data_IF_457889816737
#
_entry.id   IF_457889816737
#
_cell.length_a   1.000
_cell.length_b   1.000
_cell.length_c   1.000
_cell.angle_alpha   90.00
_cell.angle_beta   90.00
_cell.angle_gamma   90.00
#
_symmetry.space_group_name_H-M   'P 1'
#
loop_
_entity.id
_entity.type
_entity.pdbx_description
1 polymer ?
#
# COMPACT_ATOMS: atom_id res chain seq x y z
N UNK A 1 8.34 23.26 14.94
CA UNK A 1 9.19 23.32 14.05
C UNK A 1 9.75 23.32 12.49
N UNK A 2 9.04 24.43 11.97
CA UNK A 2 9.23 24.68 10.74
C UNK A 2 9.89 24.44 9.60
N UNK A 3 10.02 23.74 9.06
CA UNK A 3 10.95 23.65 8.13
C UNK A 3 10.57 24.23 6.92
N UNK A 4 11.11 25.89 6.98
CA UNK A 4 11.69 26.66 6.14
C UNK A 4 12.69 26.12 4.80
N UNK A 5 11.67 26.03 3.64
CA UNK A 5 12.37 25.32 2.31
C UNK A 5 13.20 26.49 2.11
N UNK A 6 14.39 26.08 1.83
CA UNK A 6 15.48 26.97 1.84
C UNK A 6 15.45 26.72 0.45
N UNK A 7 14.84 27.96 0.12
CA UNK A 7 15.05 28.11 -1.68
C UNK A 7 16.67 28.90 -1.95
N UNK A 8 17.32 28.13 -1.73
CA UNK A 8 18.61 28.13 -2.09
C UNK A 8 18.54 29.38 -3.63
N UNK A 9 18.89 30.61 -3.23
CA UNK A 9 20.19 31.47 -3.86
C UNK A 9 20.38 31.88 -5.05
N UNK A 10 19.37 31.33 -5.57
CA UNK A 10 19.48 32.73 -7.10
C UNK A 10 20.12 34.07 -6.28
N UNK A 11 21.57 34.07 -6.68
CA UNK A 11 22.20 35.61 -6.61
C UNK A 11 21.28 35.91 -7.45
N UNK A 12 20.53 37.16 -7.53
CA UNK A 12 20.01 37.62 -8.67
C UNK A 12 21.52 38.43 -9.22
N UNK A 13 21.45 38.12 -10.46
CA UNK A 13 22.57 38.87 -11.30
C UNK A 13 21.63 40.68 -11.04
N UNK A 14 22.79 41.73 -10.57
CA UNK A 14 22.56 42.90 -10.55
C UNK A 14 22.66 43.34 -11.30
N UNK A 15 21.68 43.12 -12.22
CA UNK A 15 21.48 43.75 -13.53
C UNK A 15 21.32 45.26 -13.57
N UNK A 16 22.00 46.08 -14.29
CA UNK A 16 21.90 47.84 -14.47
C UNK A 16 22.02 47.88 -15.19
N UNK A 17 21.45 49.12 -16.24
CA UNK A 17 21.27 49.64 -17.30
C UNK A 17 22.99 49.99 -17.97
N UNK A 18 23.33 49.39 -18.51
CA UNK A 18 24.50 49.67 -19.47
C UNK A 18 24.83 51.16 -19.14
N UNK A 19 23.87 52.02 -20.04
CA UNK A 19 23.76 53.50 -19.63
C UNK A 19 23.93 54.02 -18.33
N UNK A 20 23.80 53.44 -17.18
CA UNK A 20 23.87 53.90 -15.77
C UNK A 20 24.99 53.66 -15.33
N UNK A 21 25.49 52.39 -15.37
CA UNK A 21 26.83 51.57 -15.29
C UNK A 21 28.21 52.85 -16.34
N UNK A 22 27.81 53.35 -17.30
CA UNK A 22 28.95 54.21 -18.09
C UNK A 22 28.82 55.65 -17.49
N UNK A 23 27.34 55.95 -17.05
CA UNK A 23 27.57 57.20 -16.43
C UNK A 23 28.10 57.52 -15.16
N UNK A 24 28.12 56.70 -14.13
CA UNK A 24 28.30 56.91 -12.87
C UNK A 24 29.88 56.23 -13.46
N UNK A 25 30.08 55.08 -14.41
CA UNK A 25 31.50 55.37 -14.53
C UNK A 25 32.68 56.51 -14.96
N UNK A 26 31.60 57.31 -15.83
CA UNK A 26 32.28 58.98 -16.10
C UNK A 26 32.60 59.63 -15.36
N UNK A 27 31.15 59.69 -14.33
CA UNK A 27 31.16 60.78 -13.13
C UNK A 27 32.50 60.13 -11.58
N UNK A 28 33.17 58.55 -11.89
CA UNK A 28 33.75 57.99 -10.81
C UNK A 28 35.38 58.34 -11.27
N UNK A 29 35.36 58.30 -13.03
CA UNK A 29 36.88 58.50 -13.24
C UNK A 29 37.91 59.49 -12.96
N UNK A 30 37.32 60.74 -12.58
CA UNK A 30 38.06 62.04 -12.21
C UNK A 30 38.54 62.11 -10.48
N UNK A 31 37.77 61.53 -10.08
CA UNK A 31 37.90 61.22 -8.34
C UNK A 31 38.46 59.64 -7.86
N UNK A 32 38.88 58.88 -8.53
CA UNK A 32 39.32 57.40 -8.36
C UNK A 32 40.15 57.60 -7.14
N UNK A 33 40.93 58.38 -7.06
CA UNK A 33 42.41 58.20 -6.02
C UNK A 33 41.99 59.31 -4.43
N UNK A 34 40.64 59.63 -4.27
CA UNK A 34 40.28 60.73 -3.70
C UNK A 34 39.09 59.90 -2.80
N UNK A 35 39.16 59.15 -1.78
CA UNK A 35 38.24 58.08 -1.06
C UNK A 35 36.64 59.05 -0.49
N UNK A 36 37.18 60.65 -0.14
CA UNK A 36 36.07 61.13 0.10
C UNK A 36 35.69 61.88 -1.05
N UNK A 37 36.35 62.22 -1.78
CA UNK A 37 35.46 63.07 -3.38
C UNK A 37 34.46 61.83 -3.23
N UNK A 38 34.76 60.53 -3.81
CA UNK A 38 34.10 59.14 -4.31
C UNK A 38 33.15 58.82 -3.37
N UNK A 39 33.14 58.92 -2.22
CA UNK A 39 32.07 59.46 -1.60
C UNK A 39 30.94 60.20 -1.36
N UNK A 40 31.63 61.37 -1.32
CA UNK A 40 30.39 62.31 -2.12
C UNK A 40 29.41 62.57 -3.21
N UNK A 41 30.36 61.98 -4.76
CA UNK A 41 29.67 61.87 -6.10
C UNK A 41 28.57 60.62 -5.55
N UNK A 42 29.20 59.65 -4.89
CA UNK A 42 27.81 58.78 -4.72
C UNK A 42 26.88 58.95 -3.74
N UNK A 43 27.29 59.68 -3.01
CA UNK A 43 25.65 59.57 -1.61
C UNK A 43 24.48 60.27 -2.51
N UNK A 44 24.45 60.77 -3.85
CA UNK A 44 22.93 60.95 -4.38
C UNK A 44 22.62 60.05 -5.09
N UNK A 45 23.40 59.16 -5.73
CA UNK A 45 22.95 57.73 -6.25
C UNK A 45 22.41 56.71 -5.57
N UNK A 46 23.35 56.44 -4.41
CA UNK A 46 23.21 55.69 -3.29
C UNK A 46 21.50 56.24 -2.87
N UNK A 47 21.12 57.14 -2.20
CA UNK A 47 19.96 57.89 -1.84
C UNK A 47 19.21 57.61 -2.91
N UNK A 48 18.90 57.94 -4.33
CA UNK A 48 18.30 57.81 -5.17
C UNK A 48 18.09 56.36 -5.57
N UNK A 49 19.06 55.56 -5.36
CA UNK A 49 18.94 53.77 -5.46
C UNK A 49 17.89 53.47 -3.84
N UNK A 50 18.31 53.61 -2.97
CA UNK A 50 17.63 53.73 -1.42
C UNK A 50 16.11 53.71 -1.92
N UNK A 51 15.37 54.64 -2.62
CA UNK A 51 14.32 55.71 -2.59
C UNK A 51 13.52 54.67 -3.78
N UNK A 52 14.44 54.24 -4.81
CA UNK A 52 13.53 53.05 -5.63
C UNK A 52 13.66 52.03 -4.79
N UNK A 53 14.65 51.40 -4.21
CA UNK A 53 14.20 49.94 -4.03
C UNK A 53 13.09 50.32 -2.73
N UNK A 54 13.08 51.08 -1.95
CA UNK A 54 12.24 51.62 -0.91
C UNK A 54 10.32 51.18 -1.83
N UNK A 55 10.35 52.18 -3.07
CA UNK A 55 9.14 51.94 -3.44
C UNK A 55 8.55 50.69 -4.32
N UNK A 56 10.23 49.76 -5.09
CA UNK A 56 9.67 48.77 -5.56
C UNK A 56 9.35 47.86 -4.36
N UNK A 57 10.18 47.58 -3.39
CA UNK A 57 9.37 47.26 -1.97
C UNK A 57 8.16 47.18 -1.69
N UNK A 58 7.72 48.73 -1.72
CA UNK A 58 6.13 48.71 -1.32
C UNK A 58 5.32 48.49 -2.53
N UNK A 59 5.99 48.77 -3.69
CA UNK A 59 4.83 47.91 -4.99
C UNK A 59 4.86 46.56 -5.06
N UNK A 60 5.37 45.82 -4.50
CA UNK A 60 5.87 44.45 -4.40
C UNK A 60 4.80 44.18 -3.35
N UNK A 61 5.19 44.64 -2.26
CA UNK A 61 4.27 43.67 -0.79
C UNK A 61 2.59 44.58 -1.51
N UNK A 62 2.02 45.42 -2.13
CA UNK A 62 0.78 45.84 -2.35
C UNK A 62 0.31 45.35 -3.37
N UNK A 63 0.86 44.62 -4.47
CA UNK A 63 0.82 43.46 -5.21
C UNK A 63 0.19 42.36 -4.44
N UNK A 64 0.86 41.61 -3.56
CA UNK A 64 0.82 40.63 -3.08
C UNK A 64 -0.20 40.43 -2.07
N UNK A 65 -0.21 41.70 -1.12
CA UNK A 65 -1.21 41.68 -0.19
C UNK A 65 -2.21 42.00 -1.36
N UNK A 66 -2.68 42.70 -2.30
CA UNK A 66 -3.78 42.22 -3.78
C UNK A 66 -4.26 41.35 -3.98
N UNK A 67 -3.29 40.16 -3.97
CA UNK A 67 -3.65 38.74 -4.87
C UNK A 67 -4.12 38.23 -3.76
N UNK A 68 -3.47 38.47 -2.27
CA UNK A 68 -4.23 37.45 -1.37
C UNK A 68 -5.66 38.11 -0.76
N UNK A 69 -5.95 39.18 -0.99
CA UNK A 69 -7.14 39.84 -0.95
C UNK A 69 -8.44 39.03 -1.63
N UNK A 70 -7.84 39.55 -3.02
CA UNK A 70 -8.60 38.78 -4.08
C UNK A 70 -9.02 37.46 -3.90
N UNK A 71 -7.70 36.72 -3.10
CA UNK A 71 -7.69 34.93 -3.20
C UNK A 71 -8.55 34.86 -2.10
N UNK A 72 -8.67 35.14 -0.55
CA UNK A 72 -9.94 35.55 -0.08
C UNK A 72 -11.06 35.71 -0.50
N UNK A 73 -11.24 36.69 -1.17
CA UNK A 73 -12.58 37.35 -1.70
C UNK A 73 -13.35 36.40 -2.38
N UNK A 74 -12.44 35.42 -3.57
CA UNK A 74 -13.18 34.09 -3.93
C UNK A 74 -13.31 33.25 -3.29
N UNK A 75 -12.08 32.73 -1.81
CA UNK A 75 -12.70 32.10 -1.54
C UNK A 75 -13.83 31.92 -0.45
N UNK A 76 -14.07 32.93 0.09
CA UNK A 76 -15.34 33.42 0.61
C UNK A 76 -16.70 32.96 0.42
N UNK A 77 -16.20 33.57 -1.53
CA UNK A 77 -17.73 33.33 -2.57
C UNK A 77 -17.79 32.08 -2.74
N UNK A 78 -16.91 31.38 -2.23
CA UNK A 78 -16.85 29.71 -3.11
C UNK A 78 -17.17 28.82 -1.68
N UNK A 79 -17.27 29.24 -0.31
CA UNK A 79 -17.45 28.70 0.71
C UNK A 79 -19.01 29.33 0.94
N UNK A 80 -19.37 30.11 1.06
CA UNK A 80 -20.78 30.94 0.89
C UNK A 80 -21.64 29.79 -0.31
N UNK A 81 -21.28 29.92 -1.43
CA UNK A 81 -21.96 29.09 -2.54
C UNK A 81 -21.80 27.48 -2.04
N UNK A 82 -21.17 26.85 -1.38
CA UNK A 82 -21.00 25.82 -0.89
C UNK A 82 -22.10 25.52 0.23
N UNK A 83 -22.28 26.37 1.04
CA UNK A 83 -23.03 26.47 2.40
C UNK A 83 -24.47 26.39 1.69
N UNK A 84 -24.29 27.53 0.50
CA UNK A 84 -25.91 27.32 -0.05
C UNK A 84 -26.45 26.29 -0.97
N UNK A 85 -25.34 25.28 -1.23
CA UNK A 85 -25.55 23.81 -1.99
C UNK A 85 -25.98 23.07 -0.79
N UNK A 86 -25.32 23.03 0.27
CA UNK A 86 -25.63 22.32 1.54
C UNK A 86 -26.93 22.39 2.29
N UNK A 87 -27.54 24.15 2.37
CA UNK A 87 -28.70 23.94 2.25
C UNK A 87 -29.77 23.63 1.42
N UNK A 88 -29.90 23.81 0.05
CA UNK A 88 -29.90 22.91 -0.87
C UNK A 88 -30.48 21.37 -0.62
N UNK A 89 -29.32 20.81 -0.56
CA UNK A 89 -29.40 19.52 -0.12
C UNK A 89 -30.07 18.77 1.18
N UNK A 90 -30.31 19.59 2.20
CA UNK A 90 -30.70 19.70 3.20
C UNK A 90 -32.47 19.61 3.16
N UNK A 91 -32.90 20.77 2.46
CA UNK A 91 -33.94 21.09 1.53
C UNK A 91 -34.50 19.38 0.77
N UNK A 92 -33.90 19.00 0.12
CA UNK A 92 -33.93 18.12 -0.55
C UNK A 92 -34.11 16.43 0.35
N UNK A 93 -33.85 16.60 1.44
CA UNK A 93 -33.29 15.10 2.59
C UNK A 93 -32.48 14.48 2.51
N UNK A 94 -31.00 15.26 1.99
CA UNK A 94 -30.35 14.88 2.02
C UNK A 94 -29.49 15.11 3.71
N UNK A 95 -29.97 15.26 4.56
CA UNK A 95 -29.40 15.69 5.96
C UNK A 95 -28.38 14.43 6.71
N UNK A 96 -29.26 13.37 6.73
CA UNK A 96 -28.64 12.00 7.23
C UNK A 96 -27.07 11.75 6.35
N UNK A 97 -26.89 11.94 4.98
CA UNK A 97 -25.77 11.87 4.32
C UNK A 97 -24.78 13.08 4.62
N UNK A 98 -24.91 14.27 4.66
CA UNK A 98 -24.37 15.35 5.30
C UNK A 98 -23.81 15.27 6.68
N UNK A 99 -24.96 14.74 7.31
CA UNK A 99 -24.39 14.32 8.83
C UNK A 99 -22.90 13.19 8.89
N UNK A 100 -22.83 12.13 8.13
CA UNK A 100 -22.11 11.44 7.95
C UNK A 100 -20.97 11.51 7.57
N UNK A 101 -21.02 12.77 6.11
CA UNK A 101 -19.34 13.47 6.31
C UNK A 101 -18.64 13.56 6.98
N UNK A 102 -17.27 13.71 6.46
CA UNK A 102 -16.48 13.96 7.13
C UNK A 102 -15.72 15.02 6.48
N UNK A 103 -14.57 15.82 6.79
CA UNK A 103 -14.04 16.61 6.27
C UNK A 103 -13.73 15.98 4.72
N UNK A 104 -13.42 14.60 4.49
CA UNK A 104 -13.05 14.52 3.26
C UNK A 104 -14.45 14.35 1.81
N UNK A 105 -14.85 13.57 2.53
CA UNK A 105 -16.76 13.91 2.19
C UNK A 105 -16.91 15.54 1.80
N UNK A 106 -16.86 16.34 2.50
CA UNK A 106 -17.11 18.21 2.44
C UNK A 106 -15.98 18.44 1.58
N UNK A 107 -15.14 18.09 1.28
CA UNK A 107 -13.64 18.13 0.62
C UNK A 107 -14.33 17.90 -0.65
N UNK A 108 -14.58 16.65 -1.44
CA UNK A 108 -15.28 16.26 -2.56
C UNK A 108 -16.05 16.70 -3.09
N UNK A 109 -17.21 17.21 -2.07
CA UNK A 109 -18.22 17.68 -2.31
C UNK A 109 -17.79 19.54 -2.89
N UNK A 110 -16.95 20.23 -2.27
CA UNK A 110 -16.41 21.29 -2.20
C UNK A 110 -15.31 21.97 -3.33
N UNK A 111 -15.26 20.21 -4.40
CA UNK A 111 -13.98 20.22 -5.20
C UNK A 111 -14.50 20.06 -6.72
N UNK A 112 -15.94 19.64 -6.42
CA UNK A 112 -16.71 19.47 -7.73
C UNK A 112 -16.93 20.98 -8.67
N UNK A 113 -16.86 20.61 -9.96
CA UNK A 113 -16.27 21.58 -10.61
C UNK A 113 -17.43 22.54 -11.10
N UNK A 114 -18.63 22.15 -10.24
CA UNK A 114 -20.13 23.13 -10.30
C UNK A 114 -20.37 23.81 -9.25
N UNK A 115 -19.92 23.42 -7.88
CA UNK A 115 -19.76 23.67 -6.66
C UNK A 115 -18.32 24.74 -6.32
N UNK A 116 -17.35 24.66 -6.86
CA UNK A 116 -16.21 25.31 -6.63
C UNK A 116 -15.83 26.77 -7.65
N UNK A 117 -17.11 26.75 -7.87
CA UNK A 117 -16.95 28.42 -8.73
C UNK A 117 -17.27 29.49 -7.79
N UNK A 118 -16.38 30.05 -7.88
CA UNK A 118 -16.48 31.90 -6.80
C UNK A 118 -17.87 32.80 -7.89
N UNK A 119 -19.33 32.21 -7.76
CA UNK A 119 -19.73 32.93 -8.29
C UNK A 119 -21.56 32.77 -7.27
N UNK A 120 -22.20 33.26 -6.94
CA UNK A 120 -23.25 33.46 -5.86
C UNK A 120 -24.26 31.68 -6.35
N UNK A 121 -24.80 31.16 -5.44
CA UNK A 121 -25.82 30.14 -5.92
C UNK A 121 -27.10 30.76 -6.36
N UNK A 122 -27.63 30.95 -7.65
CA UNK A 122 -28.95 31.08 -8.07
C UNK A 122 -29.81 30.19 -8.12
N UNK A 123 -31.22 30.03 -8.26
CA UNK A 123 -31.85 29.43 -8.49
C UNK A 123 -32.13 28.73 -9.85
N UNK A 124 -31.42 29.32 -10.93
CA UNK A 124 -31.47 28.88 -12.22
C UNK A 124 -30.03 28.12 -11.95
N UNK A 125 -28.92 28.51 -11.50
CA UNK A 125 -27.57 28.00 -11.81
C UNK A 125 -27.38 26.19 -10.70
N UNK A 126 -28.64 26.47 -9.69
CA UNK A 126 -28.91 25.61 -8.79
C UNK A 126 -29.57 24.29 -9.74
N UNK A 127 -30.62 25.00 -10.07
CA UNK A 127 -31.32 23.82 -11.36
C UNK A 127 -30.55 23.17 -12.31
N UNK A 128 -29.48 23.75 -12.83
CA UNK A 128 -28.25 23.54 -13.52
C UNK A 128 -27.40 21.94 -13.01
N UNK A 129 -26.75 22.71 -11.88
CA UNK A 129 -26.01 21.74 -11.17
C UNK A 129 -26.50 20.73 -10.30
N UNK A 130 -27.40 20.27 -9.97
CA UNK A 130 -28.61 20.01 -8.74
C UNK A 130 -28.18 18.22 -9.47
N UNK A 131 -28.69 17.82 -10.53
CA UNK A 131 -28.16 16.58 -11.01
C UNK A 131 -26.45 15.83 -10.51
N UNK A 132 -25.62 16.87 -10.81
CA UNK A 132 -24.20 16.57 -10.81
C UNK A 132 -24.46 16.24 -9.08
N UNK A 133 -25.22 17.10 -8.61
CA UNK A 133 -24.45 16.84 -6.55
C UNK A 133 -25.24 15.82 -6.34
N UNK A 134 -26.82 15.81 -6.62
CA UNK A 134 -27.52 14.68 -6.28
C UNK A 134 -26.63 12.95 -6.63
N UNK A 135 -26.31 13.19 -8.08
CA UNK A 135 -25.32 11.58 -8.60
C UNK A 135 -23.94 11.44 -6.92
N UNK A 136 -23.15 12.60 -6.97
CA UNK A 136 -22.51 12.93 -5.88
C UNK A 136 -22.91 12.27 -4.41
N UNK A 137 -23.94 13.19 -4.41
CA UNK A 137 -24.77 12.35 -2.78
C UNK A 137 -25.47 11.09 -2.79
N UNK A 138 -25.31 10.40 -3.94
CA UNK A 138 -25.91 8.85 -3.96
C UNK A 138 -24.53 8.43 -4.22
N UNK A 139 -23.61 8.37 -4.57
CA UNK A 139 -22.27 7.91 -4.34
C UNK A 139 -21.93 7.88 -3.53
N UNK A 140 -21.64 8.81 -2.60
CA UNK A 140 -21.50 9.24 -1.19
C UNK A 140 -22.39 8.31 0.18
N UNK A 141 -23.45 8.13 -0.72
CA UNK A 141 -24.54 7.25 0.69
C UNK A 141 -24.37 5.98 -0.05
N UNK A 142 -24.01 5.14 -1.02
CA UNK A 142 -23.44 3.74 -1.65
C UNK A 142 -22.51 3.44 -0.79
N UNK A 143 -21.55 4.29 -0.46
CA UNK A 143 -20.22 4.18 -0.01
C UNK A 143 -20.77 3.91 1.74
N UNK A 144 -21.27 4.95 2.31
CA UNK A 144 -21.61 4.59 3.76
C UNK A 144 -22.41 3.38 3.70
N UNK A 145 -23.55 3.29 2.63
CA UNK A 145 -23.98 1.78 2.91
C UNK A 145 -23.12 0.66 2.68
N UNK A 146 -22.21 0.57 2.17
CA UNK A 146 -21.41 -0.85 1.90
C UNK A 146 -20.44 -0.37 3.24
N UNK A 147 -19.69 0.61 3.35
CA UNK A 147 -19.01 0.50 4.42
C UNK A 147 -19.84 -0.43 5.93
N UNK A 148 -20.99 0.61 6.65
CA UNK A 148 -21.96 0.10 7.74
C UNK A 148 -22.12 -1.99 6.91
N UNK A 149 -22.47 -2.67 6.15
CA UNK A 149 -22.54 -3.45 5.49
C UNK A 149 -21.37 -3.88 5.71
N UNK A 150 -20.07 -3.58 5.54
CA UNK A 150 -18.94 -4.25 5.60
C UNK A 150 -18.26 -4.67 7.21
N UNK A 151 -18.64 -3.67 7.72
CA UNK A 151 -18.20 -3.79 9.54
C UNK A 151 -19.55 -4.70 9.92
N UNK A 152 -20.65 -4.72 9.54
CA UNK A 152 -21.76 -5.81 10.04
C UNK A 152 -21.19 -7.54 10.03
N UNK A 153 -20.86 -7.19 8.60
CA UNK A 153 -20.37 -8.99 7.73
C UNK A 153 -18.88 -9.23 8.63
N UNK A 154 -18.45 -8.11 9.01
CA UNK A 154 -17.00 -8.44 9.98
C UNK A 154 -17.46 -9.18 11.63
N UNK A 155 -18.53 -8.92 11.78
CA UNK A 155 -19.15 -9.38 12.96
C UNK A 155 -19.59 -10.49 12.80
N UNK A 156 -20.16 -10.85 11.68
CA UNK A 156 -20.62 -12.31 11.47
C UNK A 156 -19.51 -13.05 11.09
N UNK A 157 -19.12 -12.74 10.41
CA UNK A 157 -17.64 -13.49 10.38
C UNK A 157 -16.92 -14.05 11.29
N UNK A 158 -16.73 -12.82 12.21
CA UNK A 158 -16.18 -13.33 13.61
C UNK A 158 -17.00 -14.08 14.47
N UNK A 159 -18.54 -14.18 14.19
CA UNK A 159 -19.12 -15.08 14.58
C UNK A 159 -19.21 -16.67 13.89
N UNK A 160 -19.01 -16.37 12.79
CA UNK A 160 -18.49 -18.27 11.96
C UNK A 160 -17.80 -18.57 12.53
N UNK A 161 -16.61 -17.40 12.75
CA UNK A 161 -15.29 -18.55 12.79
C UNK A 161 -15.16 -19.35 14.37
N UNK A 162 -16.04 -18.47 15.30
CA UNK A 162 -16.26 -18.99 16.75
C UNK A 162 -17.18 -20.28 16.86
N UNK A 163 -17.79 -20.44 15.78
CA UNK A 163 -19.18 -22.12 15.73
C UNK A 163 -17.89 -22.87 14.82
N UNK A 164 -17.09 -22.25 13.39
CA UNK A 164 -16.47 -23.40 12.81
C UNK A 164 -15.94 -23.99 13.65
N UNK A 165 -14.86 -23.25 14.88
CA UNK A 165 -13.96 -23.81 15.30
C UNK A 165 -14.21 -24.62 16.56
N UNK A 166 -15.65 -24.37 17.22
CA UNK A 166 -16.49 -25.21 17.74
C UNK A 166 -16.45 -26.88 17.37
N UNK A 167 -17.05 -26.59 15.96
CA UNK A 167 -16.77 -27.66 15.26
C UNK A 167 -15.84 -28.25 14.92
N UNK A 168 -15.20 -27.66 14.52
CA UNK A 168 -13.62 -28.83 14.62
C UNK A 168 -13.16 -29.18 15.51
N UNK A 169 -13.36 -28.86 16.80
CA UNK A 169 -12.76 -29.21 17.86
C UNK A 169 -13.40 -30.61 18.09
N UNK A 170 -15.04 -30.98 17.22
CA UNK A 170 -15.43 -31.97 17.48
C UNK A 170 -15.55 -33.61 16.50
N UNK A 171 -14.85 -32.63 15.69
CA UNK A 171 -14.32 -33.40 14.42
C UNK A 171 -12.89 -34.28 14.03
N UNK A 172 -12.89 -35.67 13.85
CA UNK A 172 -11.62 -36.61 13.83
C UNK A 172 -11.35 -36.13 12.39
N UNK A 173 -11.59 -35.27 11.32
CA UNK A 173 -11.43 -35.31 9.86
C UNK A 173 -10.80 -34.04 9.37
N UNK A 174 -10.07 -33.79 8.41
CA UNK A 174 -9.77 -33.08 7.70
C UNK A 174 -11.47 -31.94 7.50
N UNK A 175 -11.03 -30.53 7.94
CA UNK A 175 -12.21 -30.15 8.48
C UNK A 175 -11.84 -28.66 7.96
N UNK A 176 -13.05 -28.37 6.92
CA UNK A 176 -13.30 -26.97 6.27
C UNK A 176 -12.83 -25.26 7.13
N UNK A 177 -11.88 -24.55 6.13
CA UNK A 177 -11.54 -23.27 7.26
C UNK A 177 -12.88 -22.09 7.53
N UNK A 178 -12.92 -21.46 7.81
CA UNK A 178 -14.14 -20.53 7.51
C UNK A 178 -14.03 -19.75 6.63
N UNK A 179 -13.12 -19.50 5.96
CA UNK A 179 -13.77 -19.01 4.50
C UNK A 179 -13.92 -19.93 3.46
N UNK A 180 -13.51 -21.04 3.73
CA UNK A 180 -14.15 -22.38 2.86
C UNK A 180 -15.76 -22.44 2.98
N UNK A 181 -16.13 -22.40 4.73
CA UNK A 181 -17.53 -22.39 5.20
C UNK A 181 -18.52 -21.06 5.00
N UNK A 182 -17.66 -19.69 4.51
CA UNK A 182 -18.13 -18.67 4.12
C UNK A 182 -19.21 -18.65 2.75
N UNK A 183 -17.85 -19.58 1.86
CA UNK A 183 -18.54 -19.51 0.62
C UNK A 183 -19.34 -20.45 0.45
N UNK A 184 -19.66 -21.36 1.12
CA UNK A 184 -20.91 -21.90 0.78
C UNK A 184 -22.35 -22.01 0.90
N UNK A 185 -23.50 -21.42 -0.19
CA UNK A 185 -24.81 -21.36 -0.25
C UNK A 185 -25.37 -21.46 0.87
N UNK A 186 -25.11 -22.57 1.68
CA UNK A 186 -26.30 -23.11 3.10
C UNK A 186 -25.46 -21.79 4.05
N UNK A 187 -24.44 -21.19 4.12
CA UNK A 187 -24.21 -20.82 5.16
C UNK A 187 -24.19 -19.21 4.50
N UNK A 188 -23.92 -18.81 3.49
CA UNK A 188 -24.54 -17.50 2.78
C UNK A 188 -25.72 -16.92 3.38
N UNK A 189 -26.64 -17.94 3.14
CA UNK A 189 -28.21 -17.77 3.30
C UNK A 189 -27.76 -17.18 5.20
N UNK A 190 -27.63 -17.68 5.95
CA UNK A 190 -27.35 -17.09 7.55
C UNK A 190 -26.60 -15.83 7.41
N UNK A 191 -25.74 -15.64 6.62
CA UNK A 191 -24.40 -14.80 7.10
C UNK A 191 -25.52 -13.42 6.35
N UNK A 192 -25.79 -13.84 4.67
CA UNK A 192 -26.22 -12.39 4.12
C UNK A 192 -27.68 -12.13 4.27
N UNK A 193 -28.04 -12.49 5.43
CA UNK A 193 -29.13 -12.04 5.67
C UNK A 193 -29.15 -10.04 6.19
N UNK A 194 -30.68 -9.64 6.01
CA UNK A 194 -30.68 -8.43 6.44
C UNK A 194 -29.65 -7.95 7.48
N UNK A 195 -29.56 -6.67 7.14
CA UNK A 195 -28.26 -5.28 8.27
C UNK A 195 -29.45 -5.34 9.19
N UNK A 196 -30.73 -5.54 9.34
CA UNK A 196 -31.85 -5.14 10.77
C UNK A 196 -31.19 -6.60 12.01
N UNK A 197 -30.82 -7.70 10.82
CA UNK A 197 -31.09 -8.92 12.12
C UNK A 197 -29.90 -9.00 12.26
N UNK A 198 -30.30 -9.10 14.08
CA UNK A 198 -28.73 -9.71 14.55
C UNK A 198 -28.31 -11.20 14.43
N UNK A 199 -27.45 -11.50 14.37
CA UNK A 199 -26.85 -12.88 14.08
C UNK A 199 -26.43 -13.32 15.66
N UNK A 200 -26.21 -14.77 15.77
CA UNK A 200 -25.97 -15.52 16.98
C UNK A 200 -25.38 -16.36 16.43
N UNK A 201 -24.04 -17.22 17.76
CA UNK A 201 -23.83 -18.08 17.01
C UNK A 201 -25.29 -19.73 17.09
N UNK A 202 -26.22 -19.46 17.92
CA UNK A 202 -27.30 -20.25 17.98
C UNK A 202 -27.76 -19.92 15.98
N UNK A 203 -27.36 -19.01 15.87
CA UNK A 203 -28.58 -19.14 14.25
C UNK A 203 -27.83 -20.16 13.38
N UNK A 204 -26.33 -20.65 13.85
CA UNK A 204 -26.14 -21.61 12.58
C UNK A 204 -26.20 -22.99 13.39
N UNK A 205 -27.07 -23.07 14.53
CA UNK A 205 -27.32 -24.98 14.41
C UNK A 205 -28.06 -25.86 13.70
N UNK A 206 -28.74 -24.54 13.16
CA UNK A 206 -29.46 -24.83 11.68
C UNK A 206 -28.60 -26.44 10.91
N UNK A 207 -27.90 -25.54 10.80
CA UNK A 207 -26.14 -26.04 9.33
C UNK A 207 -25.83 -27.73 10.88
N UNK A 208 -26.20 -27.86 11.86
CA UNK A 208 -25.41 -28.86 12.58
C UNK A 208 -25.81 -30.27 12.01
N UNK A 209 -27.60 -30.57 11.58
CA UNK A 209 -27.97 -31.78 11.05
C UNK A 209 -27.30 -31.93 9.53
N UNK A 210 -26.91 -30.95 8.61
CA UNK A 210 -26.15 -31.03 7.87
C UNK A 210 -24.66 -31.09 7.59
N UNK A 211 -24.26 -30.57 8.70
CA UNK A 211 -22.29 -30.75 8.82
C UNK A 211 -21.48 -31.80 8.12
N UNK A 212 -21.92 -32.84 8.29
CA UNK A 212 -21.36 -33.32 7.88
C UNK A 212 -21.36 -34.22 6.25
N UNK A 213 -22.49 -33.82 5.30
CA UNK A 213 -22.66 -33.46 4.18
C UNK A 213 -21.73 -32.46 3.16
N UNK A 214 -21.84 -31.72 4.33
CA UNK A 214 -21.38 -30.17 3.88
C UNK A 214 -19.46 -30.08 3.46
N UNK A 215 -19.22 -30.74 5.09
CA UNK A 215 -17.80 -31.39 5.05
C UNK A 215 -17.66 -31.86 3.77
N UNK A 216 -18.58 -33.17 4.13
CA UNK A 216 -17.84 -34.12 2.60
C UNK A 216 -17.87 -34.10 1.00
N UNK A 217 -18.67 -32.81 1.18
CA UNK A 217 -18.75 -31.63 -0.32
C UNK A 217 -17.75 -30.68 -0.64
N UNK A 218 -17.41 -30.22 0.93
CA UNK A 218 -15.97 -29.23 0.45
C UNK A 218 -14.61 -30.11 0.04
N UNK A 219 -14.94 -30.98 0.76
CA UNK A 219 -13.49 -32.23 0.97
C UNK A 219 -13.34 -32.85 -0.97
N UNK A 220 -14.44 -33.60 -0.89
CA UNK A 220 -14.45 -33.84 -2.85
C UNK A 220 -13.97 -32.68 -3.58
N UNK A 221 -14.55 -31.56 -3.26
CA UNK A 221 -13.85 -30.32 -4.43
C UNK A 221 -12.90 -29.97 -3.81
N UNK A 222 -12.08 -30.11 -2.51
CA UNK A 222 -10.85 -29.75 -2.68
C UNK A 222 -10.23 -30.41 -2.78
N UNK A 223 -9.89 -32.27 -2.94
CA UNK A 223 -9.63 -32.98 -3.49
C UNK A 223 -9.00 -32.93 -4.76
N UNK A 224 -10.56 -32.31 -5.68
CA UNK A 224 -10.55 -32.14 -7.07
C UNK A 224 -9.91 -31.50 -7.59
N UNK A 225 -9.75 -29.72 -6.46
CA UNK A 225 -8.89 -29.02 -7.15
C UNK A 225 -7.54 -29.58 -7.05
N UNK A 226 -6.95 -29.96 -5.87
CA UNK A 226 -5.48 -30.45 -5.63
C UNK A 226 -5.21 -31.01 -6.58
N UNK A 227 -5.79 -31.96 -7.04
CA UNK A 227 -5.45 -32.76 -8.57
C UNK A 227 -5.64 -32.66 -9.79
N UNK A 228 -6.41 -31.27 -10.00
CA UNK A 228 -6.50 -30.61 -11.05
C UNK A 228 -4.93 -29.52 -10.97
N UNK A 229 -4.73 -29.01 -9.77
CA UNK A 229 -3.29 -28.24 -9.83
C UNK A 229 -2.52 -29.08 -9.77
N UNK A 230 -2.35 -30.39 -9.45
CA UNK A 230 -1.12 -30.91 -9.22
C UNK A 230 -0.86 -31.54 -10.59
N UNK A 231 -2.20 -31.80 -11.64
CA UNK A 231 -2.14 -32.34 -13.13
C UNK A 231 -1.74 -30.88 -14.12
N UNK A 232 -2.01 -30.18 -13.49
CA UNK A 232 -1.72 -28.33 -14.23
C UNK A 232 -0.11 -28.39 -14.02
N UNK A 233 -0.12 -28.68 -12.72
CA UNK A 233 1.41 -28.65 -12.41
C UNK A 233 2.64 -29.55 -13.17
N UNK A 234 2.17 -30.83 -13.21
CA UNK A 234 3.05 -31.97 -13.95
C UNK A 234 2.90 -31.65 -15.02
N UNK A 235 1.83 -30.89 -16.32
CA UNK A 235 1.83 -30.75 -17.26
C UNK A 235 2.78 -29.79 -17.93
N UNK A 236 3.53 -29.01 -16.83
CA UNK A 236 4.11 -27.74 -17.02
C UNK A 236 5.65 -28.55 -17.36
N UNK A 237 5.94 -29.68 -17.80
CA UNK A 237 7.32 -30.07 -18.04
C UNK A 237 7.94 -31.11 -18.28
N UNK A 238 6.68 -32.21 -17.69
CA UNK A 238 7.45 -33.72 -18.07
C UNK A 238 7.14 -34.43 -19.00
N UNK A 239 6.29 -34.04 -19.94
CA UNK A 239 6.26 -34.82 -21.10
C UNK A 239 6.52 -34.26 -22.31
N UNK A 240 6.91 -32.61 -22.29
CA UNK A 240 7.16 -32.16 -23.40
C UNK A 240 8.22 -30.49 -23.25
N UNK A 241 9.37 -30.88 -22.49
CA UNK A 241 10.19 -30.58 -23.80
C UNK A 241 11.04 -31.11 -24.59
N UNK A 242 10.13 -31.68 -25.48
CA UNK A 242 10.70 -31.18 -26.60
C UNK A 242 11.54 -30.18 -27.14
N UNK A 243 12.84 -30.63 -26.79
CA UNK A 243 14.58 -29.93 -26.86
C UNK A 243 14.17 -29.48 -28.47
N UNK A 244 14.13 -28.42 -29.11
CA UNK A 244 14.37 -27.89 -30.11
C UNK A 244 14.91 -28.92 -31.21
N UNK A 245 15.83 -29.87 -30.46
CA UNK A 245 16.62 -30.43 -30.93
C UNK A 245 16.38 -32.05 -31.32
N UNK A 246 15.28 -32.35 -30.67
CA UNK A 246 14.65 -34.06 -31.03
C UNK A 246 15.52 -35.20 -30.77
N UNK A 247 16.35 -34.99 -29.11
CA UNK A 247 16.57 -35.98 -29.04
C UNK A 247 15.66 -35.76 -27.50
N UNK A 248 15.20 -37.44 -27.61
CA UNK A 248 13.87 -38.08 -26.56
C UNK A 248 14.88 -38.30 -25.38
N UNK A 249 15.02 -37.32 -24.53
CA UNK A 249 15.90 -37.57 -22.80
C UNK A 249 15.17 -38.71 -22.22
N UNK A 250 15.44 -39.75 -22.55
CA UNK A 250 15.27 -40.74 -21.38
C UNK A 250 15.65 -40.17 -19.84
N UNK A 251 14.67 -39.96 -19.29
CA UNK A 251 14.91 -39.96 -17.69
C UNK A 251 15.30 -41.25 -17.33
N UNK A 252 16.59 -41.59 -16.99
CA UNK A 252 16.93 -42.49 -16.52
C UNK A 252 17.32 -42.75 -15.11
N UNK A 253 16.94 -43.64 -14.23
CA UNK A 253 16.73 -43.63 -12.76
C UNK A 253 18.52 -43.81 -12.45
N UNK A 254 18.65 -42.49 -11.15
CA UNK A 254 19.80 -42.30 -10.96
C UNK A 254 20.56 -43.47 -10.37
N UNK A 255 21.84 -43.67 -10.52
CA UNK A 255 22.46 -44.10 -9.43
C UNK A 255 22.10 -44.12 -8.00
N UNK A 256 22.53 -45.45 -7.27
CA UNK A 256 21.81 -45.18 -5.46
C UNK A 256 23.32 -44.49 -4.86
N UNK A 257 24.11 -43.83 -5.39
CA UNK A 257 25.08 -43.00 -4.79
C UNK A 257 24.37 -41.58 -5.12
N UNK A 258 23.89 -41.22 -6.59
CA UNK A 258 23.73 -40.34 -6.54
C UNK A 258 22.43 -39.62 -5.92
N UNK A 259 21.28 -40.63 -5.76
CA UNK A 259 19.74 -40.56 -5.78
C UNK A 259 20.67 -40.29 -3.44
N UNK A 260 21.27 -41.09 -2.77
CA UNK A 260 21.78 -41.18 -1.52
C UNK A 260 22.35 -39.27 -1.39
N UNK A 261 23.13 -38.88 -2.01
CA UNK A 261 23.82 -37.34 -2.30
C UNK A 261 22.39 -36.72 -2.25
N UNK A 262 21.61 -36.72 -3.00
CA UNK A 262 20.25 -35.68 -3.56
C UNK A 262 19.53 -35.86 -2.32
N UNK A 263 19.11 -36.98 -1.40
CA UNK A 263 18.77 -37.27 0.09
C UNK A 263 19.25 -36.38 1.21
N UNK A 264 20.70 -36.50 1.17
CA UNK A 264 21.21 -35.87 1.79
C UNK A 264 21.27 -34.41 1.72
N UNK A 265 21.24 -33.26 0.68
CA UNK A 265 21.27 -32.34 0.21
C UNK A 265 19.76 -31.58 0.49
N UNK A 266 18.79 -32.68 -0.01
CA UNK A 266 17.01 -32.31 0.64
C UNK A 266 16.92 -32.26 2.21
N UNK A 267 17.48 -33.18 2.79
CA UNK A 267 18.00 -32.92 4.30
C UNK A 267 18.55 -31.69 5.18
N UNK A 268 20.00 -31.61 4.19
CA UNK A 268 20.63 -30.34 4.79
C UNK A 268 19.71 -28.73 4.63
N UNK A 269 18.80 -29.26 3.29
CA UNK A 269 18.21 -28.00 2.82
C UNK A 269 16.90 -27.88 3.58
N UNK A 270 16.28 -28.42 4.16
CA UNK A 270 14.77 -29.24 4.83
C UNK A 270 15.37 -27.96 6.63
N UNK A 271 16.54 -28.97 7.10
CA UNK A 271 17.21 -28.08 8.42
C UNK A 271 17.33 -26.73 8.44
N UNK A 272 17.71 -26.08 7.07
CA UNK A 272 18.06 -24.47 6.87
C UNK A 272 16.86 -24.16 7.08
N UNK A 273 15.53 -24.73 6.12
CA UNK A 273 14.53 -24.26 6.00
C UNK A 273 14.03 -23.86 7.32
N UNK A 274 13.81 -25.22 8.02
CA UNK A 274 13.39 -25.05 9.48
C UNK A 274 13.76 -24.53 10.09
N UNK A 275 15.52 -23.99 10.79
CA UNK A 275 15.50 -22.89 11.26
C UNK A 275 15.41 -21.55 10.53
N UNK A 276 15.05 -21.54 9.39
CA UNK A 276 14.56 -20.05 9.16
C UNK A 276 12.77 -19.77 8.95
N UNK A 277 12.18 -20.50 8.90
CA UNK A 277 10.79 -20.89 9.43
C UNK A 277 10.52 -20.24 10.64
N UNK A 278 11.08 -20.37 11.58
CA UNK A 278 11.00 -19.72 12.99
C UNK A 278 11.53 -18.36 12.57
N UNK A 279 12.70 -17.77 11.82
CA UNK A 279 12.33 -16.03 11.49
C UNK A 279 11.62 -15.84 10.81
N UNK A 280 10.98 -15.96 9.65
CA UNK A 280 10.14 -15.50 8.74
C UNK A 280 8.54 -15.80 8.66
N UNK A 281 8.23 -16.13 9.80
CA UNK A 281 6.52 -16.68 9.78
C UNK A 281 5.83 -15.59 9.92
N UNK A 282 5.67 -14.39 8.68
CA UNK A 282 4.89 -13.50 8.18
C UNK A 282 3.30 -13.94 8.68
N UNK A 283 2.76 -14.90 8.59
CA UNK A 283 1.67 -15.60 9.11
C UNK A 283 1.67 -15.66 10.37
N UNK A 284 2.81 -15.18 11.56
CA UNK A 284 2.23 -15.90 12.81
C UNK A 284 1.79 -16.74 13.19
N UNK A 285 2.63 -17.21 14.56
CA UNK A 285 2.01 -18.73 15.20
C UNK A 285 0.86 -18.83 15.61
N UNK A 286 -0.05 -19.50 15.79
CA UNK A 286 -1.08 -19.79 16.39
C UNK A 286 -1.18 -21.05 17.98
N UNK A 287 -2.09 -20.54 18.87
CA UNK A 287 -2.03 -21.34 20.20
C UNK A 287 -3.26 -22.64 19.50
N UNK A 288 -3.53 -24.03 19.96
CA UNK A 288 -4.35 -24.65 18.85
C UNK A 288 -5.27 -24.99 20.34
N UNK A 289 -5.20 -24.01 21.62
CA UNK A 289 -5.95 -24.52 22.39
C UNK A 289 -6.87 -22.44 22.73
N UNK A 290 -6.60 -21.66 21.79
CA UNK A 290 -6.92 -19.94 21.30
C UNK A 290 -7.44 -19.88 20.57
N UNK A 291 -8.70 -19.64 20.10
CA UNK A 291 -9.60 -18.76 18.72
C UNK A 291 -8.71 -17.69 17.94
N UNK A 292 -8.19 -16.82 19.11
CA UNK A 292 -8.16 -15.69 19.14
C UNK A 292 -6.79 -14.65 18.63
N UNK A 293 -5.80 -15.65 19.47
CA UNK A 293 -4.67 -15.11 19.54
C UNK A 293 -3.18 -15.61 18.26
N UNK A 294 -2.78 -14.71 17.86
CA UNK A 294 -1.59 -14.55 16.75
C UNK A 294 -0.95 -14.26 17.12
N UNK A 295 0.25 -14.77 17.50
CA UNK A 295 1.64 -14.38 18.08
C UNK A 295 2.93 -14.35 16.49
N UNK A 296 3.81 -13.42 17.00
CA UNK A 296 4.76 -12.95 16.12
C UNK A 296 6.17 -14.00 16.16
N UNK A 297 6.29 -14.60 17.14
CA UNK A 297 7.15 -15.41 17.38
C UNK A 297 6.51 -16.55 17.95
N UNK A 298 7.49 -18.28 17.90
CA UNK A 298 7.01 -18.98 18.41
C UNK A 298 7.33 -19.09 19.96
N UNK A 299 8.46 -17.96 20.57
CA UNK A 299 8.53 -17.96 21.79
C UNK A 299 7.17 -16.87 22.64
N UNK A 300 6.59 -16.58 22.03
CA UNK A 300 5.26 -15.81 21.88
C UNK A 300 4.39 -16.65 22.24
N UNK A 301 3.80 -17.42 21.58
CA UNK A 301 3.23 -18.62 21.41
C UNK A 301 3.52 -19.75 22.64
N UNK A 302 4.67 -20.02 22.51
CA UNK A 302 5.01 -20.78 24.10
C UNK A 302 4.69 -19.94 25.23
N UNK A 303 5.45 -19.22 25.21
CA UNK A 303 4.45 -18.23 26.87
C UNK A 303 3.13 -17.60 26.87
N UNK A 304 2.21 -17.65 25.90
CA UNK A 304 1.10 -17.81 26.08
C UNK A 304 0.76 -19.20 26.44
N UNK A 305 1.22 -20.18 26.01
CA UNK A 305 0.29 -21.55 26.83
C UNK A 305 0.94 -21.90 27.80
N UNK A 306 1.85 -21.02 28.43
CA UNK A 306 2.52 -21.39 30.05
C UNK A 306 1.25 -20.40 30.78
N UNK A 307 0.93 -19.22 30.65
CA UNK A 307 0.40 -18.26 31.00
C UNK A 307 -1.21 -18.76 31.23
N UNK A 308 -1.40 -19.17 29.94
CA UNK A 308 -2.83 -18.77 29.81
C UNK A 308 -3.60 -20.77 29.75
N UNK A 309 -2.75 -21.78 30.05
CA UNK A 309 -2.92 -22.83 29.24
C UNK A 309 -2.11 -23.65 30.39
N UNK A 310 -1.20 -23.31 31.06
CA UNK A 310 -0.34 -24.06 31.78
C UNK A 310 0.50 -24.75 31.79
N UNK A 311 0.48 -25.28 30.25
CA UNK A 311 1.26 -25.89 29.42
C UNK A 311 2.74 -25.89 30.04
N UNK A 312 3.55 -26.48 30.83
CA UNK A 312 4.79 -26.47 31.39
C UNK A 312 5.81 -27.34 30.01
N UNK A 313 6.63 -26.86 29.34
CA UNK A 313 8.02 -27.03 28.56
C UNK A 313 7.94 -28.72 27.89
N UNK A 314 6.74 -29.28 27.82
CA UNK A 314 6.91 -30.82 26.99
C UNK A 314 5.58 -30.40 26.05
N UNK A 315 6.43 -28.85 24.78
CA UNK A 315 5.33 -28.84 24.14
C UNK A 315 5.30 -29.88 22.76
N UNK A 316 4.43 -30.61 22.60
CA UNK A 316 3.87 -31.31 21.51
C UNK A 316 3.54 -30.38 20.22
N UNK A 317 4.43 -31.07 19.09
CA UNK A 317 3.84 -30.23 17.82
C UNK A 317 2.14 -29.92 17.82
N UNK A 318 1.49 -30.54 17.99
CA UNK A 318 0.10 -30.45 18.30
C UNK A 318 -0.75 -29.34 18.95
N UNK A 319 0.61 -28.33 20.33
CA UNK A 319 0.05 -27.42 20.70
C UNK A 319 -0.25 -26.07 20.48
N UNK A 320 0.74 -25.69 19.21
CA UNK A 320 0.45 -24.69 18.95
C UNK A 320 0.72 -25.31 17.08
N UNK A 321 0.47 -24.25 16.24
CA UNK A 321 0.82 -24.29 14.79
C UNK A 321 1.44 -22.87 13.88
N UNK A 322 2.18 -23.30 12.98
CA UNK A 322 2.07 -21.63 11.90
C UNK A 322 0.54 -21.72 11.36
N UNK A 323 0.26 -20.72 11.58
CA UNK A 323 -1.15 -20.40 10.93
C UNK A 323 -1.40 -20.26 9.37
N UNK A 324 -2.47 -20.93 8.79
CA UNK A 324 -2.61 -21.35 7.48
C UNK A 324 -2.05 -20.39 6.11
N UNK A 325 -2.39 -19.37 6.38
CA UNK A 325 -2.32 -18.32 5.85
C UNK A 325 -0.43 -18.01 5.77
N UNK A 326 0.16 -18.57 6.34
CA UNK A 326 1.55 -18.57 6.02
C UNK A 326 1.97 -19.31 5.14
N UNK A 327 2.82 -18.47 4.36
CA UNK A 327 3.32 -19.22 3.51
C UNK A 327 4.55 -20.84 3.67
N UNK A 328 4.29 -21.45 3.60
CA UNK A 328 4.75 -23.11 4.08
C UNK A 328 6.51 -22.46 2.84
N UNK A 329 7.00 -22.59 3.93
CA UNK A 329 8.63 -22.55 3.49
C UNK A 329 9.17 -23.90 3.19
N UNK A 330 8.90 -24.32 1.93
CA UNK A 330 8.98 -25.57 1.42
C UNK A 330 10.61 -25.52 0.65
N UNK A 331 10.74 -26.78 0.87
CA UNK A 331 12.54 -26.59 0.25
C UNK A 331 12.31 -26.38 -1.24
N UNK A 332 12.98 -25.96 -1.59
CA UNK A 332 13.15 -25.67 -3.20
C UNK A 332 13.22 -27.22 -3.87
N UNK A 333 12.68 -28.18 -4.90
CA UNK A 333 13.29 -29.82 -5.26
C UNK A 333 14.46 -29.44 -5.28
N UNK A 334 15.85 -30.61 -4.64
CA UNK A 334 16.76 -30.91 -5.68
C UNK A 334 16.97 -31.49 -6.97
N UNK A 335 17.41 -30.96 -7.78
CA UNK A 335 17.26 -31.23 -9.34
C UNK A 335 18.73 -31.61 -9.45
N UNK A 336 18.76 -33.05 -9.85
CA UNK A 336 20.09 -33.42 -10.25
C UNK A 336 20.51 -33.12 -11.57
N UNK A 337 21.64 -32.22 -12.03
CA UNK A 337 21.90 -32.13 -13.44
C UNK A 337 22.87 -32.53 -14.00
N UNK A 338 23.05 -33.23 -14.88
CA UNK A 338 23.98 -33.72 -15.57
C UNK A 338 25.72 -32.55 -16.04
N UNK A 339 26.72 -32.61 -15.59
CA UNK A 339 27.52 -32.05 -15.98
C UNK A 339 28.18 -31.45 -17.01
N UNK A 340 28.04 -32.07 -18.27
CA UNK A 340 28.61 -31.65 -19.59
C UNK A 340 27.95 -31.11 -20.94
N UNK A 341 26.50 -31.15 -20.63
CA UNK A 341 26.01 -30.51 -21.48
C UNK A 341 25.07 -29.36 -21.13
N UNK A 342 24.80 -29.13 -20.41
CA UNK A 342 22.62 -28.77 -19.91
C UNK A 342 23.06 -27.12 -18.72
N UNK A 343 24.59 -26.73 -18.59
CA UNK A 343 24.55 -25.54 -17.92
C UNK A 343 24.41 -24.55 -18.55
N UNK A 344 24.16 -24.71 -19.65
CA UNK A 344 23.99 -23.57 -20.61
C UNK A 344 22.35 -22.90 -21.10
N UNK A 345 21.72 -23.94 -20.53
CA UNK A 345 20.02 -24.06 -21.03
C UNK A 345 19.68 -24.08 -19.50
N UNK A 346 20.33 -23.96 -18.46
CA UNK A 346 19.18 -23.50 -17.04
C UNK A 346 18.49 -22.63 -16.90
N UNK A 347 17.22 -22.49 -16.66
CA UNK A 347 16.06 -21.64 -16.04
C UNK A 347 17.03 -20.63 -15.70
N UNK A 348 16.94 -19.48 -15.63
CA UNK A 348 17.79 -18.37 -14.62
C UNK A 348 17.57 -18.25 -13.38
N UNK A 349 16.47 -19.06 -12.62
CA UNK A 349 16.18 -19.33 -11.37
C UNK A 349 16.94 -20.07 -10.97
N UNK A 350 17.57 -21.21 -11.64
CA UNK A 350 18.54 -22.20 -11.42
C UNK A 350 19.58 -21.45 -11.43
N UNK A 351 20.29 -20.76 -12.58
CA UNK A 351 21.63 -20.07 -12.62
C UNK A 351 22.09 -19.74 -11.42
N UNK A 352 20.65 -19.16 -11.10
CA UNK A 352 20.90 -17.67 -9.40
C UNK A 352 21.11 -18.66 -8.70
N UNK A 353 20.26 -19.45 -8.77
CA UNK A 353 20.32 -20.71 -7.24
C UNK A 353 21.99 -20.86 -7.11
N UNK A 354 22.36 -21.51 -8.38
CA UNK A 354 23.97 -21.89 -8.24
C UNK A 354 24.67 -21.28 -8.26
N UNK A 355 24.76 -19.56 -8.81
CA UNK A 355 25.69 -18.90 -8.78
C UNK A 355 25.91 -18.22 -6.63
N UNK A 356 24.64 -18.13 -6.07
CA UNK A 356 24.63 -18.35 -4.86
C UNK A 356 24.89 -19.42 -4.10
N UNK A 357 25.62 -20.69 -4.45
CA UNK A 357 26.17 -21.56 -4.32
C UNK A 357 25.53 -22.29 -2.82
N UNK A 358 24.05 -22.47 -3.50
CA UNK A 358 22.66 -23.48 -3.52
C UNK A 358 23.11 -24.66 -3.97
N UNK A 359 23.67 -25.40 -4.61
CA UNK A 359 23.77 -26.52 -4.91
C UNK A 359 25.33 -26.69 -5.44
N UNK A 360 26.00 -27.94 -5.01
CA UNK A 360 27.21 -28.26 -5.17
C UNK A 360 27.12 -30.32 -5.54
N UNK A 361 27.62 -30.54 -6.65
CA UNK A 361 28.58 -31.71 -6.75
C UNK A 361 29.87 -31.47 -7.62
N UNK A 362 30.86 -31.62 -6.87
CA UNK A 362 32.38 -31.42 -7.46
C UNK A 362 32.96 -32.10 -8.15
N UNK A 363 33.50 -31.38 -9.04
CA UNK A 363 34.76 -31.73 -9.87
C UNK A 363 35.85 -30.53 -10.14
N UNK A 364 36.96 -30.08 -9.89
CA UNK A 364 37.77 -29.39 -10.12
C UNK A 364 37.90 -28.27 -10.48
N UNK A 365 37.39 -27.23 -9.82
CA UNK A 365 38.13 -25.94 -9.79
C UNK A 365 38.97 -25.41 -8.79
N UNK A 366 40.47 -25.03 -8.92
CA UNK A 366 41.49 -24.75 -7.86
C UNK A 366 40.74 -22.94 -7.22
N UNK A 367 41.50 -23.13 -6.00
CA UNK A 367 40.95 -21.49 -5.53
C UNK A 367 41.79 -20.42 -6.02
N UNK A 368 41.27 -19.01 -6.97
CA UNK A 368 42.02 -18.22 -6.72
C UNK A 368 40.64 -16.93 -7.30
N UNK A 369 40.25 -15.98 -6.69
CA UNK A 369 40.20 -14.55 -6.51
C UNK A 369 38.54 -14.53 -7.29
N UNK A 370 37.67 -14.11 -6.80
CA UNK A 370 37.67 -12.57 -5.98
C UNK A 370 36.66 -12.09 -5.62
N UNK A 371 36.22 -11.00 -4.67
CA UNK A 371 35.00 -10.31 -4.13
C UNK A 371 34.35 -9.46 -5.66
N UNK A 372 33.04 -9.55 -5.63
CA UNK A 372 32.42 -8.12 -5.78
C UNK A 372 30.72 -8.12 -5.40
N UNK A 373 30.67 -7.41 -4.56
CA UNK A 373 29.11 -6.61 -4.31
C UNK A 373 27.98 -6.00 -5.34
N UNK A 374 26.91 -6.04 -5.52
CA UNK A 374 26.11 -5.92 -6.22
C UNK A 374 24.20 -5.69 -5.13
N UNK A 375 23.84 -4.51 -4.76
CA UNK A 375 23.18 -4.14 -4.02
C UNK A 375 22.13 -4.50 -5.42
N UNK A 376 21.17 -5.10 -4.56
CA UNK A 376 19.71 -5.66 -5.09
C UNK A 376 18.54 -3.89 -5.32
N UNK A 377 18.25 -3.58 -6.12
CA UNK A 377 17.57 -2.15 -5.74
C UNK A 377 16.23 -2.76 -5.99
N UNK A 378 15.58 -1.62 -5.03
CA UNK A 378 14.21 -1.45 -4.64
C UNK A 378 13.19 -2.17 -5.92
N UNK A 379 12.03 -3.17 -5.84
CA UNK A 379 10.51 -3.02 -6.13
C UNK A 379 10.07 -3.35 -5.11
N UNK A 380 9.84 -1.34 -5.06
CA UNK A 380 8.89 -1.66 -3.80
C UNK A 380 6.99 -2.13 -4.33
N UNK A 381 6.65 -2.98 -3.46
CA UNK A 381 4.88 -3.37 -3.39
C UNK A 381 4.76 -3.29 -2.29
N UNK A 382 3.99 -2.09 -2.13
CA UNK A 382 3.17 -0.85 -1.26
C UNK A 382 2.12 -2.27 -0.86
N UNK A 383 2.58 -2.70 -0.06
CA UNK A 383 1.38 -3.75 1.17
C UNK A 383 0.75 -2.45 2.16
N UNK A 384 -0.18 -2.39 2.29
CA UNK A 384 -1.10 -1.69 3.21
C UNK A 384 -1.21 -2.38 4.00
N UNK A 385 -0.38 -2.03 5.22
CA UNK A 385 -0.70 -2.61 6.83
C UNK A 385 -1.93 -1.32 7.02
N UNK A 386 -2.95 -1.70 7.12
CA UNK A 386 -4.15 -0.70 8.24
C UNK A 386 -3.79 -1.48 9.84
N UNK A 387 -2.62 -0.91 10.63
CA UNK A 387 -2.85 -0.35 11.69
C UNK A 387 -3.08 0.92 12.14
N UNK A 388 -4.30 0.83 11.93
CA UNK A 388 -5.12 2.29 13.39
C UNK A 388 -4.78 2.42 14.83
N UNK A 389 -3.77 2.71 15.43
CA UNK A 389 -3.71 3.00 16.87
C UNK A 389 -2.93 4.72 16.72
N UNK A 390 -4.05 5.35 17.10
CA UNK A 390 -3.64 6.60 17.81
C UNK A 390 -2.67 7.35 17.12
N UNK A 391 -2.75 8.57 16.39
CA UNK A 391 -1.77 9.61 16.74
C UNK A 391 -3.08 10.64 16.13
N UNK A 392 -3.34 11.57 17.26
CA UNK A 392 -3.58 12.52 17.66
C UNK A 392 -2.98 14.08 16.72
N UNK A 393 -2.66 14.31 15.50
CA UNK A 393 -1.86 15.49 14.90
C UNK A 393 -2.81 16.36 14.74
N UNK A 394 -2.25 17.29 15.91
CA UNK A 394 -2.30 18.87 16.36
C UNK A 394 -2.25 19.89 14.56
N UNK A 395 -3.36 19.59 13.65
CA UNK A 395 -2.96 20.23 12.39
C UNK A 395 -3.02 21.77 12.65
N UNK A 396 -1.84 22.44 12.73
CA UNK A 396 -1.60 23.71 12.46
C UNK A 396 -1.85 24.29 10.73
N UNK A 397 -2.84 24.83 10.35
CA UNK A 397 -3.20 25.20 9.02
C UNK A 397 -2.22 25.84 8.27
N UNK A 398 -1.58 24.99 7.56
CA UNK A 398 -0.38 25.41 6.77
C UNK A 398 -1.18 26.28 5.33
N UNK A 399 -0.92 27.06 4.96
CA UNK A 399 -1.47 28.21 3.92
C UNK A 399 -0.98 27.65 2.61
N UNK A 400 -1.96 27.18 2.01
CA UNK A 400 -2.50 27.02 0.38
C UNK A 400 -2.01 27.88 -0.25
N UNK A 401 -0.75 27.37 -0.71
CA UNK A 401 -0.46 27.91 -2.46
C UNK A 401 -1.08 27.74 -3.45
N UNK A 402 -2.44 28.06 -3.39
CA UNK A 402 -2.62 28.18 -5.29
C UNK A 402 -1.72 28.70 -6.18
N UNK A 403 -1.44 27.34 -6.87
CA UNK A 403 -1.09 27.97 -8.17
C UNK A 403 -2.08 28.06 -9.42
N UNK A 404 -1.84 29.58 -9.89
CA UNK A 404 -3.10 29.79 -10.46
C UNK A 404 -2.86 29.07 -12.17
N UNK A 405 -4.09 28.74 -12.89
CA UNK A 405 -3.43 28.37 -13.90
C UNK A 405 -4.12 30.06 -15.06
N UNK A 406 -3.71 30.72 -15.04
CA UNK A 406 -3.25 31.87 -16.18
C UNK A 406 -2.39 31.81 -16.88
N UNK A 407 -1.83 31.42 -17.93
CA UNK A 407 -1.32 31.79 -18.87
C UNK A 407 -1.25 30.82 -19.90
N UNK A 408 -1.91 30.95 -21.02
CA UNK A 408 -1.29 30.24 -22.57
C UNK A 408 -2.62 30.96 -23.33
N UNK A 409 -3.20 32.69 -23.69
CA UNK A 409 -3.57 32.65 -25.01
C UNK A 409 -2.91 32.50 -26.03
N UNK A 410 -2.74 31.97 -27.04
CA UNK A 410 -2.25 32.40 -28.62
C UNK A 410 -3.03 32.21 -29.69
N UNK A 411 -3.51 33.26 -30.13
CA UNK A 411 -4.29 33.34 -30.85
C UNK A 411 -3.65 32.34 -32.91
N UNK A 412 -4.76 31.40 -33.52
CA UNK A 412 -4.41 30.94 -34.65
C UNK A 412 -5.58 31.42 -35.49
N UNK A 413 -5.23 31.91 -36.71
CA UNK A 413 -6.03 32.26 -38.10
C UNK A 413 -6.73 30.68 -38.33
#
# INVERSE_FOLDING_TARGET
MIIERSNKSRMTERKALVRDVEALSKLLAPVSGDPAKKESVLAEPKEYTKKINEFTFACAEWYENKKESRSQELDQIRRTRLMAVVAKLRGLGWDEELNYMDDHGYLGLSRLSSVKQAKPLTDRTWANIRKSVEDFMTEAKTLRLAEVRRGILKDRFQILRQVVHKWRQTSDVLFPNVRDFASMDEVRTIVDIPTSVVLTPESFDVLLPMLPDLVAKWRRDADKQLVDRLRSSCNIGLDMHGSPYGIASRIKKASEEHATAAREVERAATEKIAARADMKARGGWQCASCPVAKFVTKNSVTQHLRSEHGKMDNYEDTDYYLHPDSIPDVADPVCLISSKKDQAYLPMKVTVAMQQGLTAVRDDVSMANTYRYMSRAGAGIYDFDEDEDDFLYDHEYGEYYGMSDDELDFPWY
#
